data_IF_564937231270
#
_entry.id   IF_564937231270
#
_cell.length_a   1.000
_cell.length_b   1.000
_cell.length_c   1.000
_cell.angle_alpha   90.00
_cell.angle_beta   90.00
_cell.angle_gamma   90.00
#
_symmetry.space_group_name_H-M   'P 1'
#
loop_
_entity.id
_entity.type
_entity.pdbx_description
1 polymer ?
#
# COMPACT_ATOMS: atom_id res chain seq x y z
N UNK A 1 50.64 5.31 19.57
CA UNK A 1 49.93 4.69 19.09
C UNK A 1 48.93 5.93 18.25
N UNK A 2 49.05 6.00 16.95
CA UNK A 2 48.02 7.43 16.62
C UNK A 2 47.11 6.48 16.03
N UNK A 3 45.60 6.94 16.64
CA UNK A 3 44.61 6.74 15.80
C UNK A 3 44.50 7.38 14.59
N UNK A 4 44.37 7.06 13.52
CA UNK A 4 44.26 7.82 12.35
C UNK A 4 42.43 7.42 12.49
N UNK A 5 41.69 9.17 12.19
CA UNK A 5 40.52 8.93 12.36
C UNK A 5 40.50 9.56 10.43
N UNK A 6 39.80 9.02 10.24
CA UNK A 6 39.58 8.87 8.69
C UNK A 6 37.93 9.30 8.80
N UNK A 7 37.96 10.94 8.26
CA UNK A 7 36.64 11.30 7.87
C UNK A 7 35.39 10.48 6.94
N UNK A 8 34.87 9.95 7.38
CA UNK A 8 33.66 9.70 6.94
C UNK A 8 33.45 10.57 5.42
N UNK A 9 33.42 10.37 4.29
CA UNK A 9 33.15 10.60 3.02
C UNK A 9 32.13 10.20 2.98
N UNK A 10 31.12 11.32 2.70
CA UNK A 10 29.86 11.13 2.58
C UNK A 10 29.68 11.82 0.86
N UNK A 11 30.38 11.01 -0.12
CA UNK A 11 29.59 10.95 -1.28
C UNK A 11 28.77 11.80 -1.42
N UNK A 12 28.66 12.88 -2.47
CA UNK A 12 27.19 13.42 -2.70
C UNK A 12 26.14 12.64 -3.72
N UNK A 13 26.52 11.35 -4.33
CA UNK A 13 26.33 11.00 -5.01
C UNK A 13 25.30 9.59 -4.58
N UNK A 14 25.51 9.55 -2.93
CA UNK A 14 25.01 8.31 -2.02
C UNK A 14 23.61 8.99 -1.25
N UNK A 15 23.55 10.67 -1.32
CA UNK A 15 22.91 11.04 -0.92
C UNK A 15 21.37 11.21 -1.87
N UNK A 16 21.44 11.22 -2.65
CA UNK A 16 20.71 11.13 -3.95
C UNK A 16 19.93 9.63 -3.92
N UNK A 17 20.63 8.84 -3.64
CA UNK A 17 19.60 7.40 -3.46
C UNK A 17 18.98 6.95 -2.63
N UNK A 18 18.62 7.57 -1.66
CA UNK A 18 18.38 7.71 -0.01
C UNK A 18 17.22 9.20 0.43
N UNK A 19 16.46 9.29 -1.02
CA UNK A 19 15.61 10.37 -0.52
C UNK A 19 14.35 9.57 -0.75
N UNK A 20 14.16 8.86 0.46
CA UNK A 20 12.40 8.76 0.59
C UNK A 20 11.99 9.76 0.63
N UNK A 21 11.16 9.62 -0.49
CA UNK A 21 9.96 10.75 -0.45
C UNK A 21 9.59 11.04 0.95
N UNK A 22 9.25 12.66 1.48
CA UNK A 22 8.42 12.98 2.78
C UNK A 22 7.65 12.78 3.35
N UNK A 23 7.10 12.22 4.44
CA UNK A 23 6.16 12.31 4.78
C UNK A 23 4.63 12.47 4.28
N UNK A 24 5.28 14.07 3.92
CA UNK A 24 4.02 14.91 2.70
C UNK A 24 3.84 13.88 1.86
N UNK A 25 4.66 13.77 1.45
CA UNK A 25 4.80 13.10 -0.32
C UNK A 25 3.78 12.23 0.09
N UNK A 26 4.15 11.34 0.78
CA UNK A 26 4.06 9.83 0.85
C UNK A 26 2.09 10.04 1.38
N UNK A 27 1.99 10.72 2.63
CA UNK A 27 0.56 11.14 2.87
C UNK A 27 -0.37 11.68 1.34
N UNK A 28 0.16 12.59 0.39
CA UNK A 28 -0.54 13.38 -0.46
C UNK A 28 -0.74 11.65 -1.87
N UNK A 29 0.41 11.18 -1.75
CA UNK A 29 0.15 9.53 -2.36
C UNK A 29 -0.96 9.19 -1.95
N UNK A 30 -0.96 8.75 -0.49
CA UNK A 30 -2.57 8.09 -0.10
C UNK A 30 -3.49 8.56 -0.42
N UNK A 31 -3.63 10.16 0.24
CA UNK A 31 -4.83 10.89 -0.08
C UNK A 31 -5.25 10.79 -1.28
N UNK A 32 -4.08 11.09 -2.58
CA UNK A 32 -4.76 11.18 -3.72
C UNK A 32 -5.16 9.85 -4.85
N UNK A 33 -5.28 8.41 -3.95
CA UNK A 33 -5.78 7.56 -4.42
C UNK A 33 -7.01 7.33 -4.37
N UNK A 34 -7.52 6.69 -5.49
CA UNK A 34 -9.44 6.92 -5.39
C UNK A 34 -9.95 5.54 -4.24
N UNK A 35 -10.88 6.09 -3.56
CA UNK A 35 -11.34 4.61 -2.73
C UNK A 35 -11.18 3.80 -3.33
N UNK A 36 -11.33 3.19 -4.70
CA UNK A 36 -11.54 1.97 -5.37
C UNK A 36 -10.01 1.19 -5.46
N UNK A 37 -9.22 2.60 -5.70
CA UNK A 37 -7.58 2.02 -5.55
C UNK A 37 -6.94 1.71 -3.90
N UNK A 38 -7.23 2.43 -2.93
CA UNK A 38 -7.46 2.51 -1.92
C UNK A 38 -7.79 0.61 -1.47
N UNK A 39 -8.67 0.42 -1.80
CA UNK A 39 -9.44 -0.85 -1.75
C UNK A 39 -8.83 -2.16 -2.40
N UNK A 40 -8.20 -1.97 -3.59
CA UNK A 40 -7.71 -2.68 -4.52
C UNK A 40 -6.39 -3.18 -3.84
N UNK A 41 -5.52 -2.11 -3.40
CA UNK A 41 -4.39 -2.08 -2.59
C UNK A 41 -4.41 -2.76 -1.76
N UNK A 42 -5.54 -2.48 -0.71
CA UNK A 42 -5.91 -3.90 0.59
C UNK A 42 -6.27 -4.82 0.28
N UNK A 43 -6.42 -5.22 -0.73
CA UNK A 43 -6.81 -6.80 -1.04
C UNK A 43 -5.69 -7.38 -1.52
N UNK A 44 -5.06 -6.81 -2.28
CA UNK A 44 -3.58 -7.32 -3.07
C UNK A 44 -2.54 -7.19 -1.67
N UNK A 45 -2.74 -6.73 -0.97
CA UNK A 45 -1.70 -6.56 0.61
C UNK A 45 -2.53 -8.36 1.68
N UNK A 46 -3.64 -8.00 1.73
CA UNK A 46 -4.64 -9.56 2.25
C UNK A 46 -3.88 -10.27 1.47
N UNK A 47 -3.61 -10.63 0.15
CA UNK A 47 -3.07 -11.93 -0.47
C UNK A 47 -1.87 -12.11 -0.64
N UNK A 48 -0.76 -10.84 0.22
CA UNK A 48 0.45 -11.24 0.19
C UNK A 48 1.05 -10.54 -1.01
N UNK A 49 0.61 -10.02 -2.00
CA UNK A 49 0.82 -9.58 -3.34
C UNK A 49 1.09 -7.75 -2.83
N UNK A 50 2.11 -7.32 -4.11
CA UNK A 50 2.35 -6.17 -4.29
C UNK A 50 1.84 -5.69 -5.77
N UNK A 51 2.01 -4.51 -5.92
CA UNK A 51 1.20 -4.04 -7.13
C UNK A 51 2.41 -4.29 -8.34
N UNK A 52 3.59 -4.76 -7.84
CA UNK A 52 5.00 -5.18 -8.85
C UNK A 52 4.92 -6.59 -9.26
N UNK A 53 4.46 -7.43 -8.17
CA UNK A 53 3.95 -8.97 -8.29
C UNK A 53 3.06 -8.97 -8.95
N UNK A 54 1.97 -8.62 -9.30
CA UNK A 54 0.54 -8.34 -9.85
C UNK A 54 1.14 -7.93 -11.45
N UNK A 55 1.89 -6.90 -11.50
CA UNK A 55 2.51 -6.30 -13.02
C UNK A 55 3.86 -7.67 -13.56
N UNK A 56 3.95 -8.28 -12.94
CA UNK A 56 4.78 -9.41 -13.08
C UNK A 56 4.45 -10.67 -13.56
N UNK A 57 3.24 -10.69 -13.02
CA UNK A 57 2.39 -12.63 -13.53
C UNK A 57 2.08 -12.18 -14.84
N UNK A 58 1.43 -13.38 -15.18
CA UNK A 58 1.06 -13.48 -16.73
C UNK A 58 0.30 -13.21 -16.67
N UNK A 59 -0.66 -12.75 -17.72
CA UNK A 59 -1.84 -11.78 -18.24
C UNK A 59 -3.24 -11.81 -17.70
N UNK A 60 -2.96 -13.78 -17.98
CA UNK A 60 -4.32 -14.98 -17.66
C UNK A 60 -3.84 -14.73 -15.82
N UNK A 61 -2.74 -15.07 -14.96
CA UNK A 61 -3.19 -14.97 -14.14
C UNK A 61 -3.28 -13.68 -13.31
N UNK A 62 -2.65 -12.31 -13.39
CA UNK A 62 -3.40 -10.89 -13.00
C UNK A 62 -4.66 -10.80 -13.20
N UNK A 63 -5.42 -11.26 -13.82
CA UNK A 63 -6.40 -11.74 -14.26
C UNK A 63 -7.77 -12.08 -13.31
N UNK A 64 -7.41 -13.38 -13.13
CA UNK A 64 -7.77 -14.10 -12.29
C UNK A 64 -7.77 -13.14 -10.85
N UNK A 65 -6.40 -12.86 -10.42
CA UNK A 65 -6.37 -12.18 -9.02
C UNK A 65 -7.37 -10.97 -9.58
N UNK A 66 -7.26 -10.14 -10.13
CA UNK A 66 -8.19 -8.75 -10.10
C UNK A 66 -9.78 -9.17 -10.45
N UNK A 67 -10.37 -10.40 -10.75
CA UNK A 67 -11.83 -10.99 -10.83
C UNK A 67 -11.99 -11.26 -9.45
N UNK A 68 -11.00 -12.59 -8.42
CA UNK A 68 -10.88 -12.29 -6.89
C UNK A 68 -11.04 -10.98 -6.25
N UNK A 69 -10.15 -10.01 -6.79
CA UNK A 69 -10.46 -8.60 -5.56
C UNK A 69 -11.59 -8.01 -5.95
N UNK A 70 -12.19 -7.78 -7.28
CA UNK A 70 -13.43 -7.72 -7.55
C UNK A 70 -14.78 -8.11 -6.67
N UNK A 71 -14.23 -9.56 -6.73
CA UNK A 71 -15.96 -10.50 -6.21
C UNK A 71 -15.61 -9.78 -4.62
N UNK A 72 -14.37 -9.80 -4.17
CA UNK A 72 -14.07 -9.65 -2.57
C UNK A 72 -14.70 -8.53 -2.19
N UNK A 73 -14.40 -7.58 -3.25
CA UNK A 73 -15.22 -6.05 -2.90
C UNK A 73 -16.71 -5.62 -2.82
N UNK A 74 -16.71 -6.59 -3.81
CA UNK A 74 -18.49 -6.95 -3.97
C UNK A 74 -18.94 -7.31 -2.18
N UNK A 75 -18.59 -8.80 -1.84
CA UNK A 75 -18.92 -9.13 -1.08
C UNK A 75 -19.00 -8.60 0.75
N UNK A 76 -17.42 -8.10 0.15
CA UNK A 76 -17.27 -7.26 1.90
C UNK A 76 -18.35 -6.12 1.72
N UNK A 77 -18.71 -5.11 0.08
CA UNK A 77 -19.49 -3.86 0.68
C UNK A 77 -21.06 -4.33 0.84
N UNK A 78 -21.12 -6.01 0.48
CA UNK A 78 -22.54 -6.41 0.93
C UNK A 78 -22.87 -6.50 1.79
N UNK A 79 -22.36 -7.06 2.35
CA UNK A 79 -22.26 -7.76 4.09
C UNK A 79 -22.13 -6.68 5.03
N UNK A 80 -21.22 -5.57 4.96
CA UNK A 80 -21.44 -4.90 5.35
C UNK A 80 -22.23 -3.48 5.22
N UNK A 81 -23.04 -3.62 4.19
CA UNK A 81 -24.03 -2.83 3.88
C UNK A 81 -25.60 -3.76 4.82
N UNK A 82 -25.26 -5.07 5.22
CA UNK A 82 -25.98 -5.28 6.27
C UNK A 82 -25.86 -5.37 7.61
N UNK A 83 -24.90 -4.74 7.80
CA UNK A 83 -24.78 -3.95 9.20
C UNK A 83 -25.80 -3.13 9.78
N UNK A 84 -26.29 -3.75 10.26
CA UNK A 84 -27.74 -2.06 10.72
C UNK A 84 -26.96 -1.00 10.98
N UNK A 85 -27.68 0.03 10.41
CA UNK A 85 -27.46 1.54 10.55
C UNK A 85 -27.47 2.01 12.34
N UNK A 86 -26.50 1.53 12.87
CA UNK A 86 -26.47 2.54 14.27
C UNK A 86 -25.64 1.60 14.84
N UNK A 87 -24.76 0.24 14.53
CA UNK A 87 -24.09 -0.14 15.10
C UNK A 87 -22.38 0.13 15.37
N UNK A 88 -22.20 1.22 14.21
CA UNK A 88 -21.03 2.01 14.21
C UNK A 88 -20.79 3.04 15.06
N UNK A 89 -21.75 3.27 16.42
CA UNK A 89 -21.86 4.33 17.04
C UNK A 89 -21.14 3.71 18.71
N UNK A 90 -21.59 2.24 18.60
CA UNK A 90 -21.30 1.47 19.63
C UNK A 90 -19.96 1.29 19.95
N UNK A 91 -19.03 1.42 19.43
CA UNK A 91 -17.92 1.15 18.82
C UNK A 91 -16.87 2.43 19.59
N UNK A 92 -18.10 3.06 19.03
CA UNK A 92 -16.76 4.78 20.15
C UNK A 92 -17.54 5.03 21.50
N UNK A 93 -18.05 4.40 22.01
CA UNK A 93 -18.01 4.82 23.37
C UNK A 93 -17.27 4.05 24.23
#
# INVERSE_FOLDING_TARGET
MTATNKPLSLSSSSLTNQIKPGAEEEFLKIASMSPAERLHMQMLQSMGLTEEDLAAMDPEARKAIEDEISRRILEDVTNNADAEPGSLVDMMA
#
